data_IF_897684074158
#
_entry.id   IF_897684074158
#
_cell.length_a   1.000
_cell.length_b   1.000
_cell.length_c   1.000
_cell.angle_alpha   90.00
_cell.angle_beta   90.00
_cell.angle_gamma   90.00
#
_symmetry.space_group_name_H-M   'P 1'
#
loop_
_entity.id
_entity.type
_entity.pdbx_description
1 polymer ?
#
# COMPACT_ATOMS: atom_id res chain seq x y z
N UNK A 1 10.94 1.29 -8.05
CA UNK A 1 11.70 0.26 -8.91
C UNK A 1 10.63 0.33 -10.30
N UNK A 2 10.72 0.67 -11.62
CA UNK A 2 9.76 0.27 -12.60
C UNK A 2 10.41 -1.20 -13.22
N UNK A 3 9.25 -1.70 -12.96
CA UNK A 3 9.01 -3.42 -13.25
C UNK A 3 8.64 -3.30 -15.46
N UNK A 4 9.68 -2.54 -16.26
CA UNK A 4 9.60 -2.63 -17.13
C UNK A 4 9.55 -3.81 -18.64
N UNK A 5 10.29 -5.22 -18.11
CA UNK A 5 10.11 -6.52 -18.00
C UNK A 5 8.73 -6.92 -17.92
N UNK A 6 8.18 -7.23 -18.84
CA UNK A 6 7.00 -7.80 -19.30
C UNK A 6 6.37 -9.86 -18.13
N UNK A 7 7.67 -9.90 -18.33
CA UNK A 7 8.19 -11.21 -17.62
C UNK A 7 8.08 -10.95 -16.29
N UNK A 8 8.79 -10.13 -15.59
CA UNK A 8 8.60 -9.94 -14.33
C UNK A 8 6.99 -9.23 -13.51
N UNK A 9 6.80 -8.24 -14.56
CA UNK A 9 5.03 -8.10 -14.23
C UNK A 9 4.68 -9.00 -14.01
N UNK A 10 4.39 -10.26 -15.42
CA UNK A 10 3.65 -11.51 -15.11
C UNK A 10 3.94 -12.38 -13.55
N UNK A 11 5.23 -12.61 -13.20
CA UNK A 11 5.79 -12.91 -11.78
C UNK A 11 4.98 -12.16 -10.76
N UNK A 12 5.02 -11.13 -10.63
CA UNK A 12 4.07 -10.41 -9.72
C UNK A 12 2.73 -10.23 -9.99
N UNK A 13 2.22 -10.76 -11.20
CA UNK A 13 1.13 -10.56 -10.83
C UNK A 13 0.78 -12.40 -10.28
N UNK A 14 1.52 -13.20 -10.68
CA UNK A 14 1.28 -15.02 -10.31
C UNK A 14 1.48 -14.50 -8.43
N UNK A 15 2.22 -14.06 -8.02
CA UNK A 15 2.24 -13.88 -6.62
C UNK A 15 1.54 -13.26 -5.61
N UNK A 16 0.39 -12.48 -6.56
CA UNK A 16 -0.78 -11.90 -6.03
C UNK A 16 -1.65 -12.08 -6.69
N UNK A 17 -2.80 -12.84 -5.89
CA UNK A 17 -3.75 -13.56 -6.67
C UNK A 17 -5.11 -12.41 -6.82
N UNK A 18 -5.84 -12.94 -7.67
CA UNK A 18 -6.90 -11.65 -8.25
C UNK A 18 -6.57 -10.53 -8.03
N UNK A 19 -5.01 -10.09 -8.58
CA UNK A 19 -4.88 -8.90 -9.11
C UNK A 19 -4.72 -8.67 -10.86
N UNK A 20 -5.27 -9.55 -11.56
CA UNK A 20 -4.93 -9.56 -13.44
C UNK A 20 -4.48 -8.14 -13.92
N UNK A 21 -5.13 -7.17 -13.24
CA UNK A 21 -4.71 -5.80 -13.85
C UNK A 21 -3.04 -5.61 -13.42
N UNK A 22 -2.17 -6.05 -12.74
CA UNK A 22 -0.85 -5.75 -12.70
C UNK A 22 -0.35 -6.10 -13.97
N UNK A 23 -0.39 -6.69 -14.81
CA UNK A 23 0.25 -7.75 -15.76
C UNK A 23 -0.21 -6.04 -16.97
N UNK A 24 -1.27 -6.02 -17.04
CA UNK A 24 -1.94 -5.50 -18.04
C UNK A 24 -1.86 -4.04 -17.92
N UNK A 25 -1.70 -3.49 -16.82
CA UNK A 25 -1.04 -1.96 -16.36
C UNK A 25 0.01 -1.73 -17.31
N UNK A 26 -0.14 -0.56 -18.27
CA UNK A 26 1.36 0.03 -18.95
C UNK A 26 2.35 -0.05 -17.75
N UNK A 27 2.72 0.56 -16.75
CA UNK A 27 3.45 0.71 -15.98
C UNK A 27 2.85 -0.06 -14.41
N UNK A 28 3.80 -0.70 -13.86
CA UNK A 28 3.79 -1.11 -12.77
C UNK A 28 5.10 -0.58 -11.88
N UNK A 29 4.93 0.07 -10.89
CA UNK A 29 6.08 0.66 -9.92
C UNK A 29 6.04 0.14 -8.56
N UNK A 30 7.32 -0.48 -8.22
CA UNK A 30 7.66 -1.20 -6.55
C UNK A 30 7.93 0.19 -6.09
N UNK A 31 7.33 0.65 -5.24
CA UNK A 31 7.95 1.51 -4.32
C UNK A 31 8.70 0.61 -2.77
N UNK A 32 9.67 1.38 -2.56
CA UNK A 32 10.74 0.48 -1.68
C UNK A 32 11.10 1.45 -0.47
N UNK A 33 10.91 0.98 0.77
CA UNK A 33 11.62 2.18 1.83
C UNK A 33 13.05 1.33 2.16
N UNK A 34 13.77 2.46 2.26
CA UNK A 34 15.53 2.27 1.84
C UNK A 34 16.08 2.64 3.08
N UNK A 35 16.29 2.03 4.03
CA UNK A 35 17.28 2.16 5.15
C UNK A 35 18.27 1.21 4.99
N UNK A 36 19.15 1.03 3.97
CA UNK A 36 20.57 0.42 3.77
C UNK A 36 21.28 1.88 3.18
N UNK A 37 20.40 2.74 2.09
CA UNK A 37 21.29 3.91 1.41
C UNK A 37 21.93 5.10 2.37
N UNK A 38 21.43 4.87 4.07
CA UNK A 38 21.97 6.32 4.51
C UNK A 38 22.74 5.64 6.10
N UNK A 39 23.38 4.10 6.26
CA UNK A 39 23.79 3.48 6.62
C UNK A 39 25.06 3.35 5.50
N UNK A 40 24.68 2.85 4.68
CA UNK A 40 25.94 2.96 3.40
C UNK A 40 26.37 4.64 3.37
N UNK A 41 26.07 5.59 3.41
CA UNK A 41 26.57 6.95 3.34
C UNK A 41 27.25 7.01 4.36
N UNK A 42 27.23 6.41 5.94
CA UNK A 42 27.67 6.90 7.29
C UNK A 42 28.99 5.85 6.75
N UNK A 43 28.80 4.97 6.22
CA UNK A 43 30.24 4.26 6.26
C UNK A 43 31.38 4.89 5.36
N UNK A 44 30.64 5.41 4.08
CA UNK A 44 31.75 5.89 3.21
C UNK A 44 32.44 7.25 3.81
N UNK A 45 31.64 8.14 4.61
CA UNK A 45 31.62 9.19 5.37
C UNK A 45 32.99 8.89 6.90
N UNK A 46 33.08 7.24 7.05
CA UNK A 46 33.85 7.09 8.45
C UNK A 46 32.78 7.04 9.83
N UNK A 47 32.19 7.60 9.39
CA UNK A 47 30.83 7.34 10.44
C UNK A 47 29.67 6.25 10.82
N UNK A 48 29.15 6.44 12.36
CA UNK A 48 28.43 5.71 12.80
C UNK A 48 26.56 6.00 12.53
N UNK A 49 26.05 5.07 12.01
CA UNK A 49 24.97 5.32 11.68
C UNK A 49 24.19 4.18 13.06
N UNK A 50 23.51 5.78 14.18
CA UNK A 50 22.95 5.37 15.26
C UNK A 50 21.77 5.36 15.45
N UNK A 51 20.48 4.79 14.76
CA UNK A 51 19.55 5.14 15.17
C UNK A 51 18.96 3.39 15.23
N UNK A 52 17.95 3.64 16.01
CA UNK A 52 17.26 2.42 16.91
C UNK A 52 16.82 1.76 15.29
N UNK A 53 16.56 0.44 15.34
CA UNK A 53 15.94 -0.34 14.13
C UNK A 53 14.57 -0.16 13.63
N UNK A 54 13.39 0.19 14.81
CA UNK A 54 12.55 0.58 14.43
C UNK A 54 11.94 2.50 13.76
N UNK A 55 13.26 3.20 14.25
CA UNK A 55 13.13 4.38 14.14
C UNK A 55 13.48 4.70 12.64
N UNK A 56 14.79 3.58 12.40
CA UNK A 56 15.39 3.87 10.79
C UNK A 56 14.03 3.03 9.52
N UNK A 57 13.39 2.15 9.83
CA UNK A 57 12.49 1.45 9.46
C UNK A 57 11.41 2.16 9.27
N UNK A 58 10.53 3.02 10.40
CA UNK A 58 9.55 3.93 9.98
C UNK A 58 10.12 5.21 8.86
N UNK A 59 11.20 5.59 9.28
CA UNK A 59 11.52 6.82 8.40
C UNK A 59 11.64 6.49 7.12
N UNK A 60 12.18 5.06 6.58
CA UNK A 60 12.38 4.57 5.65
C UNK A 60 10.99 4.53 4.80
N UNK A 61 9.67 4.06 5.62
CA UNK A 61 8.35 3.22 5.17
C UNK A 61 7.94 4.66 4.80
N UNK A 62 8.24 5.65 5.67
CA UNK A 62 7.07 7.24 5.78
C UNK A 62 7.85 8.03 4.27
N UNK A 63 9.31 7.93 3.92
CA UNK A 63 9.42 8.46 2.75
C UNK A 63 8.92 7.96 1.38
N UNK A 64 9.01 6.31 1.41
CA UNK A 64 8.29 5.15 0.38
C UNK A 64 7.13 6.24 0.29
N UNK A 65 6.14 6.28 1.42
CA UNK A 65 4.76 6.62 1.93
C UNK A 65 4.74 8.11 0.82
N UNK A 66 4.95 8.89 1.15
CA UNK A 66 5.33 10.34 0.85
C UNK A 66 5.36 10.19 -0.93
N UNK A 67 6.89 9.65 -0.84
CA UNK A 67 7.48 9.85 -2.96
C UNK A 67 5.98 9.28 -3.47
N UNK A 68 5.24 8.15 -2.98
CA UNK A 68 4.63 7.81 -3.90
C UNK A 68 3.40 8.35 -3.85
N UNK A 69 2.39 8.92 -2.18
CA UNK A 69 1.34 9.77 -2.55
C UNK A 69 1.70 11.11 -3.61
N UNK A 70 3.01 11.57 -3.66
CA UNK A 70 3.47 12.90 -4.50
C UNK A 70 3.05 12.50 -6.12
N UNK A 71 3.40 11.04 -6.18
CA UNK A 71 3.85 10.97 -7.25
C UNK A 71 2.47 10.24 -8.18
N UNK A 72 1.11 10.09 -7.43
CA UNK A 72 0.08 9.45 -8.02
C UNK A 72 -0.50 11.14 -7.58
N UNK A 73 -0.40 12.35 -7.05
CA UNK A 73 -1.79 12.78 -7.06
C UNK A 73 -1.01 13.66 -8.37
N UNK A 74 0.84 13.88 -8.72
CA UNK A 74 1.31 14.48 -10.34
C UNK A 74 0.65 13.44 -11.20
N UNK A 75 0.32 12.16 -11.15
CA UNK A 75 -0.12 11.18 -12.17
C UNK A 75 -1.62 11.83 -12.76
N UNK A 76 -2.04 11.90 -11.75
CA UNK A 76 -3.54 11.87 -11.38
C UNK A 76 -4.00 13.71 -12.48
N UNK A 77 -3.07 14.47 -11.67
CA UNK A 77 -2.83 16.10 -12.64
C UNK A 77 -2.97 15.69 -14.06
N UNK A 78 -2.12 14.91 -14.49
CA UNK A 78 -1.49 14.35 -15.96
C UNK A 78 -2.90 13.53 -16.92
N UNK A 79 -3.80 13.56 -15.75
CA UNK A 79 -4.35 12.60 -16.58
C UNK A 79 -4.63 11.27 -16.62
N UNK A 80 -3.96 10.27 -15.60
CA UNK A 80 -3.28 8.89 -15.33
C UNK A 80 -4.30 8.60 -14.55
N UNK A 81 -4.75 7.35 -14.70
CA UNK A 81 -4.82 6.53 -13.33
C UNK A 81 -4.32 5.93 -12.62
N UNK A 82 -4.24 5.42 -11.11
CA UNK A 82 -3.28 5.00 -10.44
C UNK A 82 -4.11 4.32 -9.06
N UNK A 83 -3.45 2.84 -9.37
CA UNK A 83 -3.50 1.76 -8.50
C UNK A 83 -2.75 1.33 -7.17
N UNK A 84 -2.50 1.57 -5.79
CA UNK A 84 -1.91 1.29 -5.37
C UNK A 84 -2.59 -0.25 -4.96
N UNK A 85 -1.15 -1.04 -4.85
CA UNK A 85 -1.26 -2.64 -4.77
C UNK A 85 -0.25 -2.84 -3.29
N UNK A 86 -1.12 -2.94 -2.22
CA UNK A 86 -0.42 -3.31 -0.79
C UNK A 86 -0.05 -5.10 -1.24
N UNK A 87 -0.80 -5.43 -1.20
CA UNK A 87 -0.07 -6.94 -1.92
C UNK A 87 0.73 -7.51 -1.76
N UNK A 88 1.67 -6.86 -2.15
CA UNK A 88 3.20 -6.95 -2.46
C UNK A 88 3.81 -7.16 -1.24
N UNK A 89 3.20 -6.97 0.20
CA UNK A 89 3.78 -6.81 1.41
C UNK A 89 3.09 -8.94 2.00
N UNK A 90 2.50 -9.73 0.95
CA UNK A 90 1.88 -10.63 1.66
C UNK A 90 2.82 -11.95 1.23
N UNK A 91 3.98 -10.98 -0.11
CA UNK A 91 4.87 -12.17 -0.79
C UNK A 91 6.22 -11.45 -0.46
N UNK A 92 6.42 -10.82 0.65
CA UNK A 92 7.95 -9.98 0.51
C UNK A 92 8.98 -10.87 -0.05
N UNK A 93 9.17 -12.07 0.48
CA UNK A 93 10.24 -12.67 0.09
C UNK A 93 10.35 -12.97 -1.11
N UNK A 94 9.30 -13.23 -1.87
CA UNK A 94 9.37 -13.52 -3.59
C UNK A 94 9.75 -12.40 -4.41
N UNK A 95 8.82 -11.36 -3.93
CA UNK A 95 9.18 -9.99 -4.12
C UNK A 95 10.42 -8.81 -4.02
N UNK A 96 11.26 -9.34 -3.25
CA UNK A 96 12.50 -8.95 -2.66
C UNK A 96 13.50 -9.92 -3.18
N UNK A 97 12.95 -11.48 -3.92
CA UNK A 97 14.17 -12.16 -4.24
C UNK A 97 13.98 -11.71 -5.91
N UNK A 98 12.40 -11.54 -6.64
CA UNK A 98 12.00 -10.74 -7.74
C UNK A 98 13.07 -9.41 -8.72
N UNK A 99 12.61 -8.63 -7.40
CA UNK A 99 13.75 -7.07 -7.55
C UNK A 99 14.95 -6.94 -7.37
N UNK A 100 15.14 -8.51 -6.49
CA UNK A 100 16.92 -8.53 -5.96
C UNK A 100 17.07 -7.46 -5.02
N UNK A 101 16.11 -6.93 -4.15
CA UNK A 101 16.22 -5.97 -2.99
C UNK A 101 17.26 -6.04 -2.11
N UNK A 102 18.37 -5.59 -2.08
CA UNK A 102 19.28 -6.05 -1.26
C UNK A 102 19.03 -5.57 0.40
N UNK A 103 19.88 -6.22 1.50
CA UNK A 103 19.44 -6.11 2.52
C UNK A 103 18.96 -4.81 3.45
N UNK A 104 18.47 -4.62 4.21
CA UNK A 104 17.97 -2.99 4.35
C UNK A 104 16.82 -2.18 3.37
N UNK A 105 16.44 -2.98 1.95
CA UNK A 105 15.24 -2.66 1.40
C UNK A 105 14.35 -3.30 1.43
N UNK A 106 13.11 -2.69 1.08
CA UNK A 106 11.73 -3.57 1.63
C UNK A 106 10.89 -3.10 0.41
N UNK A 107 9.73 -3.83 0.28
CA UNK A 107 8.89 -3.59 -0.54
C UNK A 107 8.15 -3.11 0.25
N UNK A 108 7.79 -1.50 -0.25
CA UNK A 108 6.24 -0.88 0.43
C UNK A 108 4.60 -1.32 0.11
N UNK A 109 5.15 -0.50 -1.41
CA UNK A 109 3.60 -0.83 -2.62
C UNK A 109 3.91 -0.78 -3.64
N UNK A 110 3.31 -2.09 -4.22
CA UNK A 110 3.08 -1.57 -5.75
C UNK A 110 2.41 -0.70 -5.96
N UNK A 111 1.97 -0.27 -7.60
CA UNK A 111 1.31 1.04 -8.00
C UNK A 111 1.37 0.76 -9.60
N UNK A 112 0.31 0.34 -10.02
CA UNK A 112 -0.01 0.39 -11.36
C UNK A 112 -0.25 1.56 -11.60
N UNK A 113 0.41 1.90 -13.39
CA UNK A 113 -0.49 3.15 -13.79
C UNK A 113 -0.25 3.28 -15.03
N UNK A 114 -1.35 3.84 -15.21
CA UNK A 114 -2.22 4.59 -16.84
C UNK A 114 -3.25 4.74 -17.51
N UNK A 115 -3.87 5.10 -18.72
CA UNK A 115 -4.68 5.72 -18.54
C UNK A 115 -6.17 4.60 -17.84
N UNK A 116 -7.31 4.97 -17.45
CA UNK A 116 -8.24 4.36 -16.67
C UNK A 116 -9.25 4.10 -17.54
N UNK A 117 -9.46 2.32 -17.68
CA UNK A 117 -10.00 1.90 -18.42
C UNK A 117 -11.55 2.06 -18.06
N UNK A 118 -12.19 2.03 -16.87
CA UNK A 118 -13.19 2.26 -16.52
C UNK A 118 -13.15 3.95 -15.56
N UNK A 119 -14.70 4.82 -15.52
CA UNK A 119 -14.87 5.61 -14.45
C UNK A 119 -14.76 5.16 -13.31
N UNK A 120 -13.89 6.12 -12.39
CA UNK A 120 -13.19 5.76 -11.16
C UNK A 120 -14.42 6.36 -10.45
N UNK A 121 -14.91 5.01 -9.40
CA UNK A 121 -16.20 5.38 -7.92
C UNK A 121 -15.26 5.94 -6.90
N UNK A 122 -15.39 6.91 -6.21
CA UNK A 122 -14.83 7.37 -4.56
C UNK A 122 -15.57 5.89 -3.46
N UNK A 123 -13.99 5.59 -3.36
CA UNK A 123 -15.15 4.73 -1.86
C UNK A 123 -15.35 5.45 -0.71
N UNK A 124 -16.39 5.36 -0.25
CA UNK A 124 -17.01 5.37 1.46
C UNK A 124 -15.82 5.80 2.27
N UNK A 125 -15.92 6.90 2.78
CA UNK A 125 -14.84 6.94 4.12
C UNK A 125 -15.11 6.93 5.37
N UNK A 126 -14.53 6.75 6.07
CA UNK A 126 -14.77 7.15 7.78
C UNK A 126 -15.12 8.90 7.81
N UNK A 127 -15.77 9.28 8.46
CA UNK A 127 -15.88 10.51 8.82
C UNK A 127 -14.58 11.21 9.12
N UNK A 128 -13.98 12.31 8.82
CA UNK A 128 -12.78 13.12 9.47
C UNK A 128 -12.85 13.17 10.97
N UNK A 129 -13.81 12.72 11.78
CA UNK A 129 -13.83 13.40 13.03
C UNK A 129 -12.81 12.14 13.82
N UNK A 130 -13.32 10.82 13.00
CA UNK A 130 -12.77 8.73 13.70
C UNK A 130 -11.18 8.83 13.10
N UNK A 131 -10.60 9.98 12.05
CA UNK A 131 -9.18 10.29 11.81
C UNK A 131 -8.21 11.54 12.58
N UNK A 132 -9.18 12.38 13.02
CA UNK A 132 -8.63 13.75 13.00
C UNK A 132 -9.74 14.40 14.58
N UNK A 133 -8.47 14.67 15.59
CA UNK A 133 -8.74 14.54 16.83
C UNK A 133 -8.18 16.09 17.23
N UNK A 134 -8.62 17.11 18.23
CA UNK A 134 -8.21 18.17 18.84
C UNK A 134 -7.94 17.92 20.00
N UNK A 135 -6.31 18.48 19.95
CA UNK A 135 -5.80 18.32 21.58
C UNK A 135 -5.35 17.13 21.63
N UNK A 136 -6.40 16.08 22.07
CA UNK A 136 -6.03 14.61 22.46
C UNK A 136 -7.02 13.70 21.86
N UNK A 137 -6.86 12.77 21.67
CA UNK A 137 -7.49 11.51 20.93
C UNK A 137 -8.67 11.16 21.36
N UNK A 138 -9.59 10.96 20.67
CA UNK A 138 -10.85 10.31 21.38
C UNK A 138 -11.52 9.73 20.22
N UNK A 139 -11.79 8.18 20.67
CA UNK A 139 -12.47 7.23 20.19
C UNK A 139 -13.55 6.52 20.79
N UNK A 140 -14.71 7.80 21.63
CA UNK A 140 -15.48 6.88 22.95
C UNK A 140 -16.69 6.72 21.81
N UNK A 141 -16.65 7.19 20.70
CA UNK A 141 -18.14 7.08 19.36
C UNK A 141 -17.43 5.94 18.54
N UNK A 142 -16.40 5.05 18.10
CA UNK A 142 -15.79 4.45 17.24
C UNK A 142 -16.91 3.58 16.60
N UNK A 143 -17.90 2.87 17.68
CA UNK A 143 -18.90 1.61 17.60
C UNK A 143 -19.63 2.56 16.65
N UNK A 144 -20.08 3.48 17.14
CA UNK A 144 -21.35 3.87 16.51
C UNK A 144 -20.84 3.99 14.69
N UNK A 145 -19.73 5.09 14.25
CA UNK A 145 -19.65 5.44 13.28
C UNK A 145 -19.17 4.38 12.45
N UNK A 146 -18.51 3.20 12.84
CA UNK A 146 -18.06 1.93 11.95
C UNK A 146 -19.55 1.29 11.27
N UNK A 147 -20.65 1.28 12.65
CA UNK A 147 -21.51 1.34 12.57
C UNK A 147 -22.73 1.39 10.98
N UNK A 148 -22.22 3.06 11.28
CA UNK A 148 -22.53 3.78 10.48
C UNK A 148 -22.15 3.89 8.90
N UNK A 149 -21.01 3.62 9.23
CA UNK A 149 -19.95 3.50 7.92
C UNK A 149 -20.48 1.97 7.01
N UNK A 150 -20.23 0.71 8.04
CA UNK A 150 -20.96 -0.64 7.44
C UNK A 150 -21.94 0.08 6.51
N UNK A 151 -23.28 0.23 6.87
CA UNK A 151 -24.15 0.72 6.58
C UNK A 151 -24.64 1.49 5.41
N UNK A 152 -23.92 2.49 5.37
CA UNK A 152 -23.05 3.49 4.01
C UNK A 152 -22.66 2.54 3.04
N UNK A 153 -21.76 2.12 3.29
CA UNK A 153 -20.23 1.12 2.22
C UNK A 153 -21.59 -0.28 1.83
N UNK A 154 -22.59 -0.68 2.63
CA UNK A 154 -23.04 -1.83 2.18
C UNK A 154 -23.90 -1.30 1.21
N UNK A 155 -25.04 -0.12 1.32
CA UNK A 155 -25.99 -0.13 0.54
C UNK A 155 -24.90 0.85 -1.18
N UNK A 156 -23.55 0.67 -1.50
CA UNK A 156 -22.82 1.61 -2.32
C UNK A 156 -22.49 -0.11 -3.04
N UNK A 157 -21.26 -0.58 -2.28
CA UNK A 157 -20.49 -1.75 -2.61
C UNK A 157 -20.41 -2.69 -1.77
N UNK A 158 -21.33 -3.80 -1.24
CA UNK A 158 -21.88 -4.84 -0.39
C UNK A 158 -20.30 -5.56 -0.95
N UNK A 159 -19.69 -5.77 0.51
CA UNK A 159 -18.41 -7.20 0.38
C UNK A 159 -19.61 -8.68 0.25
N UNK A 160 -18.69 -9.01 -1.01
CA UNK A 160 -19.22 -10.25 -1.08
C UNK A 160 -18.69 -11.31 -0.78
N UNK A 161 -17.77 -11.53 -0.24
CA UNK A 161 -16.65 -12.34 0.06
C UNK A 161 -15.69 -12.05 1.07
N UNK A 162 -15.68 -12.86 2.51
CA UNK A 162 -14.89 -12.54 3.54
C UNK A 162 -13.49 -13.50 2.81
N UNK A 163 -12.30 -12.65 3.39
CA UNK A 163 -10.90 -13.11 3.00
C UNK A 163 -10.27 -13.70 3.92
N UNK A 164 -9.82 -14.94 3.57
CA UNK A 164 -9.27 -16.68 4.33
C UNK A 164 -10.00 -16.80 5.83
N UNK A 165 -11.31 -16.72 5.64
CA UNK A 165 -12.33 -17.21 6.83
C UNK A 165 -11.29 -18.53 7.30
N UNK A 166 -10.75 -19.43 6.75
CA UNK A 166 -10.07 -20.57 7.27
C UNK A 166 -9.35 -20.37 8.84
N UNK A 167 -8.24 -18.99 7.97
CA UNK A 167 -7.41 -18.48 9.08
C UNK A 167 -7.94 -17.40 10.03
N UNK A 168 -9.09 -16.56 9.65
CA UNK A 168 -9.42 -15.04 10.34
C UNK A 168 -10.82 -15.60 11.24
N UNK A 169 -11.33 -16.90 10.71
CA UNK A 169 -12.75 -17.07 11.29
C UNK A 169 -13.97 -16.62 10.47
N UNK A 170 -15.16 -17.24 10.37
CA UNK A 170 -16.29 -16.98 9.90
C UNK A 170 -16.76 -15.86 10.96
N UNK A 171 -17.40 -14.47 9.80
CA UNK A 171 -18.13 -13.76 9.84
C UNK A 171 -19.52 -13.38 9.58
N UNK A 172 -20.14 -13.01 10.16
CA UNK A 172 -21.64 -12.72 9.61
C UNK A 172 -21.86 -11.21 8.65
N UNK A 173 -20.86 -10.47 9.67
CA UNK A 173 -21.31 -9.56 8.89
C UNK A 173 -19.55 -8.95 8.73
N UNK A 174 -19.49 -8.74 7.46
CA UNK A 174 -17.88 -8.34 7.22
C UNK A 174 -17.79 -6.80 6.51
N UNK A 175 -17.22 -5.80 7.65
CA UNK A 175 -17.48 -4.82 7.24
C UNK A 175 -16.44 -4.32 7.75
N UNK A 176 -15.72 -2.84 8.11
CA UNK A 176 -14.17 -2.49 7.90
C UNK A 176 -13.36 -3.46 8.09
N UNK A 177 -13.58 -4.46 9.10
CA UNK A 177 -12.44 -5.05 9.67
C UNK A 177 -11.57 -6.19 8.44
#
# INVERSE_FOLDING_TARGET
>A
INFSDPDKRAAVTDLIPDMPWIKQAPVFLLFCGDGRRIRRIANLRGTTFAHEPLDAFMNAACDAAIVMQNFIVAAEAAGLGCCPISAVREATDEIVALAQLPDGVFPFAGLCVGYPADEPWVSVRLPMRVTVHTDHYDDSDLENELASYDARRDAVNPHSKQRDPARFGEVNDYGWS
#
